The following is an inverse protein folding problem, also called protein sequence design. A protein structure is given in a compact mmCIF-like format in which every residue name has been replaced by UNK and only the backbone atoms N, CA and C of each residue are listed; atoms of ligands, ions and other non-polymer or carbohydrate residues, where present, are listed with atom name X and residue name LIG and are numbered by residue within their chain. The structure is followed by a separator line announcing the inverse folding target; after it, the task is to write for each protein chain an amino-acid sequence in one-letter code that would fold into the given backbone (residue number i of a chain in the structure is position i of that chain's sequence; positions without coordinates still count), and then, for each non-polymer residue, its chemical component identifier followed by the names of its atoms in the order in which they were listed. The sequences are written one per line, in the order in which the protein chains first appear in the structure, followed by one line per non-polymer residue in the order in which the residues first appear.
data_IF_049920601858
#
_entry.id   IF_049920601858
#
_cell.length_a   1.000
_cell.length_b   1.000
_cell.length_c   1.000
_cell.angle_alpha   90.00
_cell.angle_beta   90.00
_cell.angle_gamma   90.00
#
_symmetry.space_group_name_H-M   'P 1'
#
loop_
_entity.id
_entity.type
_entity.pdbx_description
1 polymer ?
2 non-polymer ?
3 non-polymer ?
4 non-polymer ?
5 non-polymer ?
6 water ?
#
# COMPACT_ATOMS: atom_id res chain seq x y z
N UNK A 5 24.96 -9.62 2.30
CA UNK A 5 23.96 -10.70 2.48
C UNK A 5 22.84 -10.39 3.41
N UNK A 6 21.65 -10.86 3.08
CA UNK A 6 20.50 -10.69 3.91
C UNK A 6 20.32 -11.94 4.77
N UNK A 7 19.50 -11.87 5.79
CA UNK A 7 19.27 -13.09 6.57
C UNK A 7 18.74 -14.24 5.70
N UNK A 8 19.16 -15.45 6.02
CA UNK A 8 18.68 -16.64 5.34
C UNK A 8 17.17 -16.76 5.36
N UNK A 9 16.48 -16.38 6.42
CA UNK A 9 15.04 -16.44 6.46
C UNK A 9 14.31 -15.14 6.04
N UNK A 10 15.03 -14.29 5.30
CA UNK A 10 14.51 -12.98 4.91
C UNK A 10 13.32 -13.29 3.95
N UNK A 11 12.29 -12.54 4.10
CA UNK A 11 11.14 -12.60 3.18
C UNK A 11 11.44 -11.81 1.91
N UNK A 12 11.28 -12.48 0.77
CA UNK A 12 11.53 -11.87 -0.54
C UNK A 12 10.25 -12.02 -1.38
N UNK A 13 9.64 -10.91 -1.71
CA UNK A 13 8.40 -10.94 -2.45
C UNK A 13 8.16 -9.86 -3.46
N UNK A 14 6.99 -9.91 -4.13
CA UNK A 14 6.47 -8.83 -4.91
C UNK A 14 5.05 -8.60 -4.41
N UNK A 15 4.50 -7.44 -4.74
CA UNK A 15 3.20 -6.98 -4.22
C UNK A 15 2.23 -6.58 -5.33
N UNK A 16 0.95 -6.81 -5.09
CA UNK A 16 -0.17 -6.33 -5.92
C UNK A 16 -1.29 -5.94 -4.98
N UNK A 17 -2.36 -5.40 -5.55
CA UNK A 17 -3.64 -5.01 -4.89
C UNK A 17 -4.77 -5.52 -5.82
N UNK A 18 -5.86 -5.96 -5.24
CA UNK A 18 -6.94 -6.61 -6.00
C UNK A 18 -7.50 -5.81 -7.15
N UNK A 19 -7.87 -4.54 -6.87
CA UNK A 19 -8.50 -3.75 -7.92
C UNK A 19 -7.51 -3.46 -9.09
N UNK A 20 -6.22 -3.42 -8.77
CA UNK A 20 -5.18 -3.13 -9.77
C UNK A 20 -4.95 -4.29 -10.74
N UNK A 21 -5.18 -5.53 -10.35
CA UNK A 21 -4.85 -6.67 -11.19
C UNK A 21 -5.98 -7.65 -11.53
N UNK A 22 -7.02 -7.70 -10.71
CA UNK A 22 -7.94 -8.88 -10.81
C UNK A 22 -8.81 -8.94 -12.05
N UNK A 23 -9.39 -7.79 -12.42
CA UNK A 23 -10.51 -7.82 -13.34
C UNK A 23 -11.69 -8.58 -12.81
N UNK A 24 -12.46 -9.16 -13.74
CA UNK A 24 -13.69 -9.89 -13.39
C UNK A 24 -14.57 -9.16 -12.31
N UNK A 25 -14.93 -7.93 -12.61
CA UNK A 25 -15.43 -7.03 -11.59
C UNK A 25 -16.87 -7.34 -11.18
N UNK A 26 -17.59 -8.05 -12.09
CA UNK A 26 -18.98 -8.48 -11.79
C UNK A 26 -19.09 -9.98 -11.57
N UNK A 27 -17.97 -10.71 -11.54
CA UNK A 27 -18.03 -12.19 -11.55
C UNK A 27 -18.25 -12.71 -10.16
N UNK A 28 -18.99 -13.83 -10.06
CA UNK A 28 -19.10 -14.60 -8.83
C UNK A 28 -19.57 -13.75 -7.61
N UNK A 29 -20.54 -12.88 -7.86
CA UNK A 29 -21.15 -12.11 -6.81
C UNK A 29 -20.42 -10.86 -6.35
N UNK A 30 -19.27 -10.53 -6.94
CA UNK A 30 -18.54 -9.26 -6.54
C UNK A 30 -19.48 -8.06 -6.54
N UNK A 31 -19.39 -7.26 -5.49
CA UNK A 31 -20.14 -5.99 -5.47
C UNK A 31 -19.48 -4.84 -6.19
N UNK A 32 -20.04 -3.66 -6.08
CA UNK A 32 -19.48 -2.46 -6.70
C UNK A 32 -18.58 -1.74 -5.65
N UNK A 33 -17.33 -1.42 -6.04
CA UNK A 33 -16.45 -0.67 -5.16
C UNK A 33 -16.41 0.80 -5.54
N UNK A 34 -15.87 1.64 -4.68
CA UNK A 34 -15.67 3.04 -5.03
C UNK A 34 -14.74 3.25 -6.24
N UNK A 35 -13.84 2.32 -6.52
CA UNK A 35 -12.94 2.46 -7.67
C UNK A 35 -13.61 2.01 -8.97
N UNK A 36 -14.61 1.15 -8.87
CA UNK A 36 -15.47 0.84 -10.03
C UNK A 36 -16.25 2.14 -10.42
N UNK A 37 -16.85 2.77 -9.43
CA UNK A 37 -17.57 3.99 -9.65
C UNK A 37 -16.67 5.09 -10.20
N UNK A 38 -15.50 5.23 -9.60
CA UNK A 38 -14.59 6.32 -9.89
C UNK A 38 -14.01 6.13 -11.29
N UNK A 39 -13.53 4.92 -11.59
CA UNK A 39 -12.88 4.73 -12.90
C UNK A 39 -13.88 4.80 -14.03
N UNK A 40 -15.15 4.54 -13.74
CA UNK A 40 -16.21 4.66 -14.75
C UNK A 40 -16.81 6.04 -14.82
N UNK A 41 -16.23 7.01 -14.12
CA UNK A 41 -16.60 8.40 -14.17
C UNK A 41 -15.68 9.07 -15.19
N UNK A 42 -16.25 9.60 -16.28
CA UNK A 42 -15.45 10.26 -17.33
C UNK A 42 -14.46 11.30 -16.73
N UNK A 43 -13.21 11.14 -17.10
CA UNK A 43 -12.13 12.10 -16.81
C UNK A 43 -11.37 11.85 -15.50
N UNK A 44 -11.80 10.85 -14.72
CA UNK A 44 -11.12 10.57 -13.43
C UNK A 44 -9.77 9.81 -13.65
N UNK A 45 -9.70 9.02 -14.72
CA UNK A 45 -8.55 8.21 -15.08
C UNK A 45 -7.89 8.82 -16.36
N UNK A 46 -6.56 9.01 -16.33
CA UNK A 46 -5.83 9.70 -17.37
C UNK A 46 -6.04 9.17 -18.75
N UNK A 47 -6.28 7.85 -18.92
CA UNK A 47 -6.16 7.22 -20.23
C UNK A 47 -7.42 6.49 -20.57
N UNK A 48 -8.47 6.79 -19.88
CA UNK A 48 -9.72 6.15 -20.21
C UNK A 48 -9.91 4.66 -19.81
N UNK A 49 -9.00 4.10 -19.06
CA UNK A 49 -9.08 2.70 -18.67
C UNK A 49 -9.74 2.57 -17.33
N UNK A 50 -10.04 1.30 -16.99
CA UNK A 50 -10.69 0.95 -15.74
C UNK A 50 -10.02 -0.32 -15.24
N UNK A 51 -10.40 -0.75 -14.05
CA UNK A 51 -10.08 -2.10 -13.59
C UNK A 51 -10.95 -3.23 -14.07
N UNK A 52 -11.76 -3.02 -15.11
CA UNK A 52 -12.74 -4.06 -15.52
C UNK A 52 -12.05 -5.36 -15.87
N UNK A 53 -10.91 -5.26 -16.51
CA UNK A 53 -10.14 -6.44 -16.88
C UNK A 53 -8.82 -6.41 -16.19
N UNK A 54 -8.10 -5.27 -16.33
CA UNK A 54 -6.77 -5.15 -15.69
C UNK A 54 -5.85 -6.30 -16.16
N UNK A 55 -5.32 -7.09 -15.27
CA UNK A 55 -4.44 -8.19 -15.64
C UNK A 55 -5.17 -9.52 -15.70
N UNK A 56 -6.45 -9.44 -15.44
CA UNK A 56 -7.38 -10.62 -15.38
C UNK A 56 -6.84 -11.61 -14.37
N UNK A 57 -6.23 -11.14 -13.26
CA UNK A 57 -5.65 -12.07 -12.32
C UNK A 57 -6.70 -12.84 -11.52
N UNK A 58 -7.96 -12.42 -11.59
CA UNK A 58 -9.04 -13.24 -10.99
C UNK A 58 -8.96 -14.67 -11.60
N UNK A 59 -8.82 -14.68 -12.91
CA UNK A 59 -8.67 -15.94 -13.68
C UNK A 59 -7.23 -16.42 -13.86
N UNK A 60 -6.26 -15.51 -13.79
CA UNK A 60 -4.90 -15.79 -14.13
C UNK A 60 -3.85 -15.70 -13.02
N UNK A 61 -4.28 -15.81 -11.77
CA UNK A 61 -3.37 -15.72 -10.65
C UNK A 61 -2.36 -16.87 -10.66
N UNK A 62 -2.73 -17.96 -11.35
CA UNK A 62 -1.80 -19.08 -11.62
C UNK A 62 -0.61 -18.62 -12.39
N UNK A 63 -0.83 -17.79 -13.42
CA UNK A 63 0.30 -17.25 -14.14
C UNK A 63 1.13 -16.38 -13.26
N UNK A 64 0.46 -15.60 -12.39
CA UNK A 64 1.17 -14.67 -11.46
C UNK A 64 2.06 -15.54 -10.53
N UNK A 65 1.50 -16.65 -10.05
CA UNK A 65 2.26 -17.60 -9.26
C UNK A 65 3.49 -18.18 -10.02
N UNK A 66 3.27 -18.46 -11.32
CA UNK A 66 4.34 -18.94 -12.14
C UNK A 66 5.45 -17.89 -12.18
N UNK A 67 5.10 -16.60 -12.27
CA UNK A 67 6.11 -15.54 -12.28
C UNK A 67 6.91 -15.52 -10.96
N UNK A 68 6.19 -15.54 -9.85
CA UNK A 68 6.79 -15.46 -8.53
C UNK A 68 7.76 -16.63 -8.38
N UNK A 69 7.36 -17.82 -8.87
CA UNK A 69 8.21 -19.01 -8.78
C UNK A 69 9.48 -18.81 -9.70
N UNK A 70 9.25 -18.31 -10.90
CA UNK A 70 10.38 -18.12 -11.80
C UNK A 70 11.39 -17.09 -11.21
N UNK A 71 10.91 -16.15 -10.35
CA UNK A 71 11.74 -15.10 -9.74
C UNK A 71 12.43 -15.64 -8.47
N UNK A 72 12.04 -16.84 -8.04
CA UNK A 72 12.52 -17.46 -6.83
C UNK A 72 12.15 -16.76 -5.55
N UNK A 73 11.04 -16.09 -5.57
CA UNK A 73 10.49 -15.34 -4.43
C UNK A 73 10.04 -16.37 -3.37
N UNK A 74 9.93 -15.98 -2.14
CA UNK A 74 9.33 -16.84 -1.13
C UNK A 74 8.05 -16.33 -0.47
N UNK A 75 7.49 -15.23 -0.96
CA UNK A 75 6.31 -14.62 -0.44
C UNK A 75 5.59 -13.80 -1.54
N UNK A 76 4.31 -13.52 -1.35
CA UNK A 76 3.47 -12.72 -2.22
C UNK A 76 2.56 -11.87 -1.37
N UNK A 77 2.65 -10.56 -1.56
CA UNK A 77 1.78 -9.58 -0.90
C UNK A 77 0.71 -9.22 -1.87
N UNK A 78 -0.54 -9.48 -1.49
CA UNK A 78 -1.71 -9.23 -2.34
C UNK A 78 -2.86 -8.84 -1.42
N UNK A 79 -3.92 -8.28 -1.99
CA UNK A 79 -5.03 -7.86 -1.18
C UNK A 79 -6.24 -8.72 -1.53
N UNK A 80 -7.15 -8.80 -0.57
CA UNK A 80 -8.44 -9.39 -0.73
C UNK A 80 -9.45 -8.26 -0.98
N UNK A 81 -10.29 -8.43 -2.01
CA UNK A 81 -11.26 -7.44 -2.41
C UNK A 81 -12.48 -7.53 -1.48
N UNK A 82 -12.65 -6.57 -0.57
CA UNK A 82 -13.86 -6.50 0.28
C UNK A 82 -15.15 -6.66 -0.53
N UNK A 83 -15.28 -6.04 -1.75
CA UNK A 83 -16.50 -6.26 -2.53
C UNK A 83 -16.76 -7.72 -2.94
N UNK A 84 -15.77 -8.58 -2.96
CA UNK A 84 -15.97 -10.02 -3.23
C UNK A 84 -16.42 -10.75 -2.00
N UNK A 85 -16.10 -10.22 -0.82
CA UNK A 85 -16.36 -10.92 0.40
C UNK A 85 -17.69 -10.49 1.06
N UNK A 86 -17.96 -9.18 1.09
CA UNK A 86 -19.26 -8.67 1.57
C UNK A 86 -19.67 -7.69 0.55
N UNK A 87 -20.36 -8.16 -0.51
CA UNK A 87 -20.66 -7.31 -1.66
C UNK A 87 -21.42 -6.03 -1.33
N UNK A 88 -22.23 -6.04 -0.27
CA UNK A 88 -22.92 -4.80 0.12
C UNK A 88 -22.14 -3.97 1.13
N UNK A 89 -20.96 -4.41 1.50
CA UNK A 89 -20.14 -3.75 2.49
C UNK A 89 -20.51 -4.11 3.90
N UNK A 90 -21.77 -3.81 4.25
CA UNK A 90 -22.35 -4.25 5.53
C UNK A 90 -23.43 -5.23 5.09
N UNK A 91 -23.31 -6.49 5.45
CA UNK A 91 -24.34 -7.42 5.05
C UNK A 91 -23.84 -8.80 4.99
N UNK A 92 -24.48 -9.65 4.17
CA UNK A 92 -24.12 -11.04 4.17
C UNK A 92 -22.78 -11.32 3.45
N UNK A 93 -22.14 -12.42 3.77
CA UNK A 93 -20.93 -12.81 3.10
C UNK A 93 -21.24 -13.44 1.73
N UNK A 94 -20.22 -13.50 0.87
CA UNK A 94 -20.33 -14.13 -0.41
C UNK A 94 -19.29 -15.28 -0.33
N UNK A 95 -19.75 -16.50 -0.09
CA UNK A 95 -18.88 -17.60 0.12
C UNK A 95 -18.03 -17.82 -1.16
N UNK A 96 -18.61 -17.57 -2.32
CA UNK A 96 -17.84 -17.77 -3.58
C UNK A 96 -16.55 -16.88 -3.62
N UNK A 97 -16.59 -15.69 -2.97
CA UNK A 97 -15.42 -14.80 -2.86
C UNK A 97 -14.39 -15.41 -1.92
N UNK A 98 -14.86 -15.87 -0.76
CA UNK A 98 -13.97 -16.52 0.21
C UNK A 98 -13.34 -17.76 -0.40
N UNK A 99 -14.10 -18.47 -1.21
CA UNK A 99 -13.60 -19.76 -1.75
C UNK A 99 -12.49 -19.47 -2.79
N UNK A 100 -12.66 -18.41 -3.57
CA UNK A 100 -11.68 -17.97 -4.55
C UNK A 100 -10.33 -17.71 -3.83
N UNK A 101 -10.36 -16.92 -2.74
CA UNK A 101 -9.13 -16.62 -2.08
C UNK A 101 -8.54 -17.85 -1.37
N UNK A 102 -9.40 -18.72 -0.89
CA UNK A 102 -9.01 -19.99 -0.27
C UNK A 102 -8.19 -20.80 -1.24
N UNK A 103 -8.68 -20.94 -2.47
CA UNK A 103 -7.97 -21.70 -3.50
C UNK A 103 -6.65 -20.99 -3.80
N UNK A 104 -6.66 -19.66 -3.86
CA UNK A 104 -5.45 -18.95 -4.18
C UNK A 104 -4.41 -19.13 -3.10
N UNK A 105 -4.83 -19.04 -1.84
CA UNK A 105 -3.95 -19.27 -0.76
C UNK A 105 -3.33 -20.66 -0.78
N UNK A 106 -4.15 -21.67 -1.05
CA UNK A 106 -3.64 -23.02 -1.21
C UNK A 106 -2.68 -23.16 -2.34
N UNK A 107 -2.94 -22.53 -3.49
CA UNK A 107 -1.98 -22.52 -4.61
C UNK A 107 -0.65 -21.90 -4.27
N UNK A 108 -0.67 -20.83 -3.45
CA UNK A 108 0.53 -20.15 -3.01
C UNK A 108 1.39 -21.01 -2.08
N UNK A 109 0.73 -21.56 -1.07
CA UNK A 109 1.37 -22.42 -0.11
C UNK A 109 1.94 -23.65 -0.82
N UNK A 110 1.17 -24.26 -1.73
CA UNK A 110 1.65 -25.35 -2.56
C UNK A 110 2.92 -24.99 -3.34
N UNK A 111 3.09 -23.72 -3.75
CA UNK A 111 4.25 -23.28 -4.49
C UNK A 111 5.40 -22.83 -3.55
N UNK A 112 5.18 -22.84 -2.24
CA UNK A 112 6.15 -22.38 -1.27
C UNK A 112 6.23 -20.88 -1.14
N UNK A 113 5.15 -20.15 -1.40
CA UNK A 113 5.05 -18.75 -1.37
C UNK A 113 4.15 -18.34 -0.20
N UNK A 114 4.71 -17.65 0.78
CA UNK A 114 3.98 -17.28 1.98
C UNK A 114 3.03 -16.08 1.62
N UNK A 115 1.74 -16.20 1.88
CA UNK A 115 0.83 -15.08 1.59
C UNK A 115 0.90 -13.96 2.66
N UNK A 116 1.19 -12.73 2.22
CA UNK A 116 1.12 -11.57 3.12
C UNK A 116 -0.09 -10.80 2.64
N UNK A 117 -1.22 -10.99 3.35
CA UNK A 117 -2.52 -10.53 2.86
C UNK A 117 -2.89 -9.15 3.38
N UNK A 118 -3.24 -8.24 2.48
CA UNK A 118 -3.79 -6.92 2.82
C UNK A 118 -5.29 -7.01 2.81
N UNK A 119 -5.94 -6.71 3.95
CA UNK A 119 -7.44 -6.64 3.96
C UNK A 119 -8.05 -5.51 3.17
N UNK A 120 -7.46 -4.29 3.27
CA UNK A 120 -8.06 -3.12 2.64
C UNK A 120 -7.05 -2.43 1.77
N UNK A 121 -7.20 -2.55 0.44
CA UNK A 121 -6.29 -1.80 -0.42
C UNK A 121 -7.16 -1.01 -1.35
N UNK A 122 -8.01 -0.22 -0.72
CA UNK A 122 -8.72 0.95 -1.31
C UNK A 122 -10.10 0.72 -1.98
N UNK A 123 -10.53 -0.51 -2.09
CA UNK A 123 -11.72 -0.87 -2.81
C UNK A 123 -12.93 -1.00 -1.86
N UNK A 124 -13.22 0.11 -1.18
CA UNK A 124 -14.42 0.22 -0.33
C UNK A 124 -15.68 -0.09 -1.12
N UNK A 125 -16.49 -1.02 -0.60
CA UNK A 125 -17.81 -1.16 -1.25
C UNK A 125 -18.62 0.14 -1.37
N UNK A 126 -19.09 0.42 -2.58
CA UNK A 126 -19.87 1.60 -2.87
C UNK A 126 -21.07 1.81 -1.95
N UNK A 127 -21.78 0.72 -1.54
CA UNK A 127 -22.94 1.04 -0.63
C UNK A 127 -22.50 1.68 0.65
N UNK A 128 -21.27 1.43 1.11
CA UNK A 128 -20.73 2.11 2.34
C UNK A 128 -20.46 3.58 2.03
N UNK A 129 -19.88 3.84 0.85
CA UNK A 129 -19.62 5.21 0.36
C UNK A 129 -20.91 6.01 0.29
N UNK A 130 -21.98 5.32 -0.10
CA UNK A 130 -23.32 5.96 -0.23
C UNK A 130 -23.81 6.43 1.15
N UNK A 131 -23.33 5.83 2.24
CA UNK A 131 -23.56 6.31 3.61
C UNK A 131 -22.37 7.02 4.28
N UNK A 132 -21.64 7.79 3.47
CA UNK A 132 -20.48 8.59 3.79
C UNK A 132 -19.10 7.90 3.76
N UNK A 133 -19.08 6.58 3.57
CA UNK A 133 -17.86 5.83 3.49
C UNK A 133 -16.97 5.98 4.68
N UNK A 134 -15.73 6.41 4.45
CA UNK A 134 -14.82 6.63 5.60
C UNK A 134 -15.15 7.90 6.38
N UNK A 135 -16.12 8.65 5.91
CA UNK A 135 -16.67 9.77 6.70
C UNK A 135 -17.61 9.30 7.80
N UNK A 136 -17.92 8.03 7.88
CA UNK A 136 -18.86 7.49 8.85
C UNK A 136 -18.18 6.50 9.75
N UNK A 137 -18.38 6.64 11.05
CA UNK A 137 -17.87 5.71 12.02
C UNK A 137 -18.37 4.30 11.83
N UNK A 138 -19.60 4.10 11.34
CA UNK A 138 -20.11 2.75 11.11
C UNK A 138 -19.21 1.97 10.13
N UNK A 139 -18.52 2.67 9.24
CA UNK A 139 -17.64 2.01 8.29
C UNK A 139 -16.49 1.32 9.02
N UNK A 140 -15.99 1.92 10.09
CA UNK A 140 -14.99 1.27 10.92
C UNK A 140 -15.47 -0.08 11.48
N UNK A 141 -16.65 -0.06 12.07
CA UNK A 141 -17.27 -1.25 12.63
C UNK A 141 -17.41 -2.32 11.63
N UNK A 142 -17.92 -1.99 10.46
CA UNK A 142 -18.20 -3.06 9.50
C UNK A 142 -16.90 -3.55 8.83
N UNK A 143 -15.88 -2.65 8.73
CA UNK A 143 -14.54 -3.13 8.27
C UNK A 143 -14.02 -4.22 9.22
N UNK A 144 -14.16 -3.99 10.50
CA UNK A 144 -13.74 -4.97 11.51
C UNK A 144 -14.46 -6.32 11.40
N UNK A 145 -15.74 -6.30 11.02
CA UNK A 145 -16.56 -7.46 10.86
C UNK A 145 -16.08 -8.24 9.59
N UNK A 146 -15.81 -7.51 8.53
CA UNK A 146 -15.19 -8.09 7.31
C UNK A 146 -13.85 -8.77 7.68
N UNK A 147 -13.01 -8.08 8.47
CA UNK A 147 -11.75 -8.67 8.89
C UNK A 147 -11.90 -9.99 9.65
N UNK A 148 -12.87 -9.99 10.57
CA UNK A 148 -13.29 -11.18 11.33
C UNK A 148 -13.59 -12.37 10.41
N UNK A 149 -14.46 -12.14 9.43
CA UNK A 149 -14.94 -13.21 8.51
C UNK A 149 -13.81 -13.79 7.71
N UNK A 150 -12.92 -12.93 7.21
CA UNK A 150 -11.83 -13.38 6.33
C UNK A 150 -10.82 -14.20 7.13
N UNK A 151 -10.46 -13.72 8.32
CA UNK A 151 -9.56 -14.44 9.17
C UNK A 151 -10.12 -15.78 9.71
N UNK A 152 -11.42 -15.83 10.01
CA UNK A 152 -12.03 -17.10 10.39
C UNK A 152 -11.83 -18.16 9.35
N UNK A 153 -11.89 -17.76 8.08
CA UNK A 153 -11.81 -18.74 7.02
C UNK A 153 -10.41 -19.04 6.52
N UNK A 154 -9.53 -18.02 6.50
CA UNK A 154 -8.20 -18.14 5.95
C UNK A 154 -7.08 -18.20 6.96
N UNK A 155 -7.37 -17.81 8.23
CA UNK A 155 -6.35 -17.69 9.25
C UNK A 155 -5.79 -19.00 9.80
N UNK A 156 -6.31 -20.13 9.36
CA UNK A 156 -5.63 -21.37 9.60
C UNK A 156 -4.33 -21.55 8.73
N UNK A 157 -4.24 -20.82 7.64
CA UNK A 157 -3.20 -21.00 6.65
C UNK A 157 -2.34 -19.73 6.52
N UNK A 158 -2.94 -18.56 6.72
CA UNK A 158 -2.26 -17.25 6.55
C UNK A 158 -1.99 -16.71 7.91
N UNK A 159 -0.76 -16.52 8.25
CA UNK A 159 -0.38 -15.90 9.59
C UNK A 159 -0.16 -14.37 9.54
N UNK A 160 0.31 -13.89 8.39
CA UNK A 160 0.71 -12.47 8.22
C UNK A 160 -0.30 -11.69 7.49
N UNK A 161 -0.89 -10.74 8.23
CA UNK A 161 -2.01 -9.96 7.78
C UNK A 161 -1.72 -8.48 7.98
N UNK A 162 -2.14 -7.67 7.01
CA UNK A 162 -2.14 -6.20 7.13
C UNK A 162 -3.59 -5.78 7.04
N UNK A 163 -4.03 -4.96 8.03
CA UNK A 163 -5.40 -4.37 7.99
C UNK A 163 -5.58 -3.38 6.77
N UNK A 164 -4.89 -2.27 6.82
CA UNK A 164 -4.89 -1.28 5.76
C UNK A 164 -3.60 -1.10 4.98
N UNK A 165 -3.75 -0.73 3.71
CA UNK A 165 -2.65 -0.16 2.95
C UNK A 165 -2.83 1.35 2.78
N UNK A 166 -1.87 2.10 3.29
CA UNK A 166 -1.72 3.57 3.01
C UNK A 166 -3.01 4.30 3.36
N UNK A 167 -3.38 4.31 4.65
CA UNK A 167 -4.51 5.11 5.03
C UNK A 167 -4.39 6.62 4.63
N UNK A 168 -3.18 7.14 4.58
CA UNK A 168 -2.98 8.51 4.12
C UNK A 168 -3.54 8.71 2.74
N UNK A 169 -3.26 7.76 1.85
CA UNK A 169 -3.81 7.92 0.51
C UNK A 169 -5.37 7.90 0.56
N UNK A 170 -5.95 6.84 1.16
CA UNK A 170 -7.39 6.67 1.21
C UNK A 170 -8.04 7.93 1.71
N UNK A 171 -7.49 8.50 2.78
CA UNK A 171 -8.08 9.68 3.37
C UNK A 171 -7.77 10.94 2.58
N UNK A 172 -6.49 11.23 2.33
CA UNK A 172 -6.14 12.56 1.77
C UNK A 172 -6.27 12.58 0.28
N UNK A 173 -5.87 11.53 -0.42
CA UNK A 173 -6.11 11.54 -1.89
C UNK A 173 -7.55 11.27 -2.26
N UNK A 174 -8.22 10.44 -1.46
CA UNK A 174 -9.62 10.10 -1.67
C UNK A 174 -10.69 11.09 -1.23
N UNK A 175 -10.42 11.82 -0.14
CA UNK A 175 -11.43 12.70 0.44
C UNK A 175 -11.01 14.16 0.55
N UNK A 176 -9.72 14.47 0.39
CA UNK A 176 -9.28 15.83 0.46
C UNK A 176 -8.87 16.38 -0.90
N UNK A 177 -7.95 15.71 -1.63
CA UNK A 177 -7.45 16.21 -2.92
C UNK A 177 -8.28 15.73 -4.08
N UNK A 178 -9.06 14.68 -3.86
CA UNK A 178 -10.06 14.24 -4.85
C UNK A 178 -9.50 13.45 -6.03
N UNK A 179 -8.24 13.09 -5.96
CA UNK A 179 -7.63 12.42 -7.11
C UNK A 179 -7.78 10.91 -7.10
N UNK A 180 -8.07 10.37 -5.92
CA UNK A 180 -8.41 8.96 -5.77
C UNK A 180 -9.90 8.78 -5.37
N UNK A 181 -10.41 7.58 -5.59
CA UNK A 181 -11.75 7.27 -5.18
C UNK A 181 -11.91 7.48 -3.67
N UNK A 182 -13.09 8.01 -3.25
CA UNK A 182 -14.29 8.32 -4.02
C UNK A 182 -14.26 9.68 -4.76
N UNK A 183 -13.26 10.52 -4.52
CA UNK A 183 -13.09 11.74 -5.31
C UNK A 183 -13.60 12.98 -4.59
N UNK A 184 -13.78 12.91 -3.27
CA UNK A 184 -14.10 14.12 -2.46
C UNK A 184 -12.98 15.12 -2.30
N UNK A 185 -13.36 16.39 -2.04
CA UNK A 185 -12.39 17.46 -1.98
C UNK A 185 -12.64 18.30 -0.75
N UNK A 186 -12.56 17.75 0.43
CA UNK A 186 -12.75 18.62 1.61
C UNK A 186 -11.81 18.18 2.73
N UNK A 187 -11.06 19.14 3.30
CA UNK A 187 -10.10 18.80 4.30
C UNK A 187 -10.69 18.13 5.51
N UNK A 188 -11.77 18.71 6.02
CA UNK A 188 -12.43 18.14 7.19
C UNK A 188 -12.91 16.69 6.93
N UNK A 189 -13.41 16.42 5.74
CA UNK A 189 -13.84 15.06 5.39
C UNK A 189 -12.60 14.13 5.31
N UNK A 190 -11.51 14.64 4.71
CA UNK A 190 -10.28 13.90 4.78
C UNK A 190 -9.77 13.50 6.16
N UNK A 191 -9.77 14.45 7.08
CA UNK A 191 -9.34 14.17 8.40
C UNK A 191 -10.26 13.28 9.18
N UNK A 192 -11.57 13.38 8.93
CA UNK A 192 -12.54 12.45 9.52
C UNK A 192 -12.30 11.03 9.01
N UNK A 193 -12.10 10.93 7.71
CA UNK A 193 -11.71 9.64 7.13
C UNK A 193 -10.46 9.05 7.74
N UNK A 194 -9.42 9.85 7.95
CA UNK A 194 -8.22 9.34 8.55
C UNK A 194 -8.52 8.72 9.92
N UNK A 195 -9.40 9.36 10.68
CA UNK A 195 -9.73 8.85 12.02
C UNK A 195 -10.49 7.53 11.94
N UNK A 196 -11.48 7.49 11.07
CA UNK A 196 -12.27 6.28 10.94
C UNK A 196 -11.51 5.15 10.30
N UNK A 197 -10.52 5.47 9.42
CA UNK A 197 -9.58 4.40 8.97
C UNK A 197 -8.78 3.85 10.14
N UNK A 198 -8.16 4.72 10.89
CA UNK A 198 -7.40 4.26 12.01
C UNK A 198 -8.24 3.46 13.07
N UNK A 199 -9.47 3.93 13.31
CA UNK A 199 -10.39 3.21 14.21
C UNK A 199 -10.76 1.85 13.69
N UNK A 200 -11.07 1.83 12.40
CA UNK A 200 -11.28 0.60 11.67
C UNK A 200 -10.19 -0.36 11.83
N UNK A 201 -8.96 0.09 11.63
CA UNK A 201 -7.77 -0.70 11.81
C UNK A 201 -7.75 -1.26 13.24
N UNK A 202 -7.92 -0.38 14.21
CA UNK A 202 -7.83 -0.86 15.63
C UNK A 202 -8.92 -1.86 16.02
N UNK A 203 -10.12 -1.64 15.54
CA UNK A 203 -11.23 -2.53 15.78
C UNK A 203 -10.97 -3.89 15.08
N UNK A 204 -10.36 -3.82 13.90
CA UNK A 204 -10.06 -5.03 13.18
C UNK A 204 -8.99 -5.85 13.82
N UNK A 205 -7.97 -5.23 14.42
CA UNK A 205 -6.89 -5.99 14.98
C UNK A 205 -7.54 -6.85 16.12
N UNK A 206 -8.34 -6.20 16.96
CA UNK A 206 -9.03 -6.92 18.07
C UNK A 206 -9.93 -8.02 17.55
N UNK A 207 -10.73 -7.71 16.54
CA UNK A 207 -11.60 -8.70 15.95
C UNK A 207 -10.88 -9.90 15.42
N UNK A 208 -9.75 -9.64 14.77
CA UNK A 208 -9.01 -10.69 14.11
C UNK A 208 -8.37 -11.58 15.12
N UNK A 209 -7.90 -11.02 16.21
CA UNK A 209 -7.25 -11.89 17.21
C UNK A 209 -8.28 -12.83 17.83
N UNK A 210 -9.48 -12.34 18.07
CA UNK A 210 -10.57 -13.17 18.62
C UNK A 210 -11.09 -14.26 17.65
N UNK A 211 -11.19 -13.94 16.33
CA UNK A 211 -11.68 -14.80 15.27
C UNK A 211 -10.68 -15.81 14.82
N UNK A 212 -9.39 -15.57 15.08
CA UNK A 212 -8.35 -16.39 14.46
C UNK A 212 -8.26 -17.75 15.06
N UNK A 213 -8.00 -18.77 14.21
CA UNK A 213 -7.79 -20.12 14.77
C UNK A 213 -6.44 -20.42 15.33
N UNK A 214 -5.48 -19.51 15.13
CA UNK A 214 -4.13 -19.61 15.62
C UNK A 214 -3.65 -18.17 15.88
N UNK A 215 -2.54 -18.01 16.60
CA UNK A 215 -1.98 -16.68 16.68
C UNK A 215 -1.58 -16.13 15.28
N UNK A 216 -1.89 -14.84 15.07
CA UNK A 216 -1.53 -14.12 13.82
C UNK A 216 -0.44 -13.11 14.06
N UNK A 217 0.25 -12.76 12.98
CA UNK A 217 1.18 -11.64 12.97
C UNK A 217 0.53 -10.49 12.19
N UNK A 218 -0.07 -9.55 12.91
CA UNK A 218 -0.91 -8.47 12.31
C UNK A 218 -0.13 -7.18 12.25
N UNK A 219 -0.22 -6.51 11.12
CA UNK A 219 0.42 -5.21 10.92
C UNK A 219 -0.50 -4.24 10.21
N UNK A 220 0.01 -3.03 10.03
CA UNK A 220 -0.58 -2.10 9.11
C UNK A 220 0.53 -1.65 8.14
N UNK A 221 0.13 -1.18 6.96
CA UNK A 221 1.08 -0.75 5.95
C UNK A 221 0.91 0.79 5.76
N UNK A 222 1.98 1.54 5.97
CA UNK A 222 1.95 3.00 5.80
C UNK A 222 2.94 3.43 4.71
N UNK A 223 2.54 4.38 3.89
CA UNK A 223 3.50 5.04 3.03
C UNK A 223 4.12 6.06 3.94
N UNK A 224 5.42 6.18 3.86
CA UNK A 224 6.17 7.18 4.66
C UNK A 224 7.08 7.91 3.74
N UNK A 225 7.08 9.24 3.88
CA UNK A 225 7.90 10.11 3.07
C UNK A 225 8.84 10.91 3.95
N UNK A 226 10.15 10.52 4.00
CA UNK A 226 11.11 11.33 4.78
C UNK A 226 11.17 12.70 4.17
N UNK A 227 11.11 13.69 5.05
CA UNK A 227 10.94 15.07 4.68
C UNK A 227 12.19 15.87 5.17
N UNK A 228 12.66 16.78 4.34
CA UNK A 228 13.88 17.52 4.54
C UNK A 228 13.62 18.98 4.14
N UNK A 229 13.89 19.96 5.08
CA UNK A 229 13.72 21.39 4.73
C UNK A 229 14.69 21.80 3.64
N UNK A 230 14.29 22.58 2.71
CA UNK A 230 15.19 23.03 1.62
C UNK A 230 16.24 24.01 2.15
N UNK A 231 15.98 24.67 3.29
CA UNK A 231 16.99 25.47 3.91
C UNK A 231 16.75 25.35 5.40
N UNK A 232 17.68 25.90 6.21
CA UNK A 232 17.45 25.90 7.69
C UNK A 232 16.69 27.12 8.21
N UNK A 233 16.06 27.89 7.33
CA UNK A 233 15.22 28.97 7.76
C UNK A 233 14.05 28.44 8.63
N UNK A 234 13.59 29.24 9.65
CA UNK A 234 12.44 28.80 10.41
C UNK A 234 11.21 28.49 9.52
N UNK A 235 11.08 29.22 8.43
CA UNK A 235 9.96 28.99 7.49
C UNK A 235 10.02 27.64 6.81
N UNK A 236 11.16 27.29 6.29
CA UNK A 236 11.32 26.01 5.59
C UNK A 236 11.35 24.81 6.56
N UNK A 237 12.03 24.95 7.71
CA UNK A 237 11.97 23.91 8.75
C UNK A 237 10.52 23.63 9.19
N UNK A 238 9.72 24.69 9.39
CA UNK A 238 8.36 24.55 9.84
C UNK A 238 7.55 23.84 8.73
N UNK A 239 7.81 24.19 7.48
CA UNK A 239 7.08 23.56 6.39
C UNK A 239 7.41 22.07 6.37
N UNK A 240 8.68 21.72 6.53
CA UNK A 240 9.08 20.33 6.60
C UNK A 240 8.36 19.61 7.71
N UNK A 241 8.30 20.23 8.90
CA UNK A 241 7.61 19.56 10.01
C UNK A 241 6.12 19.35 9.72
N UNK A 242 5.50 20.31 9.10
CA UNK A 242 4.08 20.21 8.73
C UNK A 242 3.81 19.09 7.72
N UNK A 243 4.62 19.01 6.68
CA UNK A 243 4.50 17.92 5.75
C UNK A 243 4.76 16.58 6.38
N UNK A 244 5.84 16.50 7.21
CA UNK A 244 6.11 15.32 7.96
C UNK A 244 4.93 14.94 8.87
N UNK A 245 4.32 15.89 9.52
CA UNK A 245 3.12 15.58 10.33
C UNK A 245 1.92 15.10 9.48
N UNK A 246 1.70 15.75 8.34
CA UNK A 246 0.54 15.55 7.43
C UNK A 246 0.58 14.13 6.91
N UNK A 247 1.76 13.70 6.49
CA UNK A 247 1.92 12.28 5.95
C UNK A 247 2.23 11.23 6.97
N UNK A 248 3.26 11.47 7.79
CA UNK A 248 3.87 10.43 8.61
C UNK A 248 3.36 10.38 10.07
N UNK A 249 3.54 11.47 10.81
CA UNK A 249 3.27 11.43 12.26
C UNK A 249 1.82 11.34 12.58
N UNK A 250 0.99 11.92 11.70
CA UNK A 250 -0.46 11.80 11.87
C UNK A 250 -0.93 10.39 12.03
N UNK A 251 -0.27 9.46 11.32
CA UNK A 251 -0.59 8.04 11.48
C UNK A 251 0.29 7.33 12.51
N UNK A 252 1.60 7.57 12.49
CA UNK A 252 2.54 6.88 13.35
C UNK A 252 2.22 7.12 14.85
N UNK A 253 1.96 8.38 15.17
CA UNK A 253 1.84 8.75 16.64
C UNK A 253 0.65 8.05 17.27
N UNK A 254 -0.57 8.13 16.66
CA UNK A 254 -1.71 7.39 17.33
C UNK A 254 -1.55 5.92 17.32
N UNK A 255 -0.93 5.34 16.26
CA UNK A 255 -0.65 3.93 16.29
C UNK A 255 0.31 3.60 17.42
N UNK A 256 1.19 4.53 17.74
CA UNK A 256 2.16 4.27 18.80
C UNK A 256 1.64 4.56 20.26
N UNK A 257 0.41 4.90 20.40
CA UNK A 257 -0.15 5.20 21.70
C UNK A 257 0.13 6.61 22.16
N UNK A 258 0.50 7.50 21.22
CA UNK A 258 0.90 8.87 21.57
C UNK A 258 -0.13 9.90 21.26
N UNK A 259 -1.34 9.51 20.84
CA UNK A 259 -2.32 10.45 20.40
C UNK A 259 -1.96 11.06 19.05
N UNK A 260 -2.81 11.92 18.54
CA UNK A 260 -2.45 12.64 17.34
C UNK A 260 -1.41 13.70 17.72
N UNK A 261 -0.48 14.03 16.80
CA UNK A 261 0.51 15.08 17.11
C UNK A 261 -0.12 16.43 17.37
N UNK A 262 0.22 17.04 18.51
CA UNK A 262 -0.43 18.28 18.97
C UNK A 262 -0.17 19.41 18.03
N UNK A 263 1.02 19.47 17.41
CA UNK A 263 1.30 20.57 16.48
C UNK A 263 0.39 20.52 15.29
N UNK A 264 0.10 19.32 14.77
CA UNK A 264 -0.85 19.17 13.71
C UNK A 264 -2.30 19.44 14.15
N UNK A 265 -2.71 18.95 15.31
CA UNK A 265 -4.05 19.33 15.85
C UNK A 265 -4.20 20.87 15.86
N UNK A 266 -3.18 21.57 16.35
CA UNK A 266 -3.24 23.07 16.38
C UNK A 266 -3.35 23.67 15.04
N UNK A 267 -2.60 23.13 14.09
CA UNK A 267 -2.58 23.65 12.76
C UNK A 267 -3.88 23.41 12.01
N UNK A 268 -4.43 22.21 12.09
CA UNK A 268 -5.67 21.85 11.36
C UNK A 268 -6.92 22.59 11.91
N UNK A 269 -6.87 22.90 13.21
CA UNK A 269 -7.88 23.67 13.89
C UNK A 269 -9.18 22.94 13.89
N UNK A 270 -10.22 23.65 13.40
CA UNK A 270 -11.60 23.14 13.41
C UNK A 270 -11.82 21.98 12.42
N UNK A 271 -10.88 21.82 11.49
CA UNK A 271 -10.91 20.70 10.56
C UNK A 271 -10.54 19.40 11.23
N UNK A 272 -9.93 19.44 12.41
CA UNK A 272 -9.44 18.21 13.07
C UNK A 272 -10.60 17.39 13.49
N UNK A 273 -10.47 16.04 13.47
CA UNK A 273 -11.59 15.18 13.90
C UNK A 273 -11.86 15.20 15.40
N UNK A 274 -13.05 14.75 15.78
CA UNK A 274 -13.45 14.70 17.20
C UNK A 274 -12.63 13.65 18.00
N UNK A 277 -10.62 9.72 23.64
CA UNK A 277 -9.65 8.87 24.37
C UNK A 277 -9.82 7.37 24.11
N UNK A 278 -11.09 6.93 24.13
CA UNK A 278 -11.42 5.53 23.91
C UNK A 278 -11.02 5.09 22.45
N UNK A 279 -11.32 5.92 21.49
CA UNK A 279 -10.91 5.72 20.09
C UNK A 279 -9.40 5.58 20.02
N UNK A 280 -8.67 6.50 20.68
CA UNK A 280 -7.22 6.42 20.75
C UNK A 280 -6.69 5.13 21.34
N UNK A 281 -7.30 4.61 22.40
CA UNK A 281 -6.88 3.33 22.88
C UNK A 281 -7.03 2.19 21.86
N UNK A 282 -8.19 2.12 21.23
CA UNK A 282 -8.49 1.12 20.20
C UNK A 282 -7.49 1.19 19.00
N UNK A 283 -7.25 2.40 18.56
CA UNK A 283 -6.29 2.67 17.41
C UNK A 283 -4.94 2.10 17.71
N UNK A 284 -4.52 2.21 19.00
CA UNK A 284 -3.27 1.69 19.43
C UNK A 284 -3.19 0.22 19.78
N UNK A 285 -4.12 -0.58 19.28
CA UNK A 285 -4.14 -2.02 19.51
C UNK A 285 -2.75 -2.61 19.12
N UNK A 286 -2.10 -3.34 20.02
CA UNK A 286 -0.71 -3.71 19.75
C UNK A 286 -0.53 -4.53 18.45
N UNK A 287 0.45 -4.17 17.65
CA UNK A 287 0.77 -4.86 16.36
C UNK A 287 1.95 -5.75 16.45
N UNK A 288 2.02 -6.72 15.57
CA UNK A 288 3.18 -7.60 15.53
C UNK A 288 4.20 -7.12 14.52
N UNK A 289 3.87 -6.19 13.65
CA UNK A 289 4.89 -5.69 12.69
C UNK A 289 4.36 -4.47 12.03
N UNK A 290 5.22 -3.66 11.37
CA UNK A 290 4.79 -2.50 10.61
C UNK A 290 5.38 -2.63 9.19
N UNK A 291 4.52 -2.40 8.22
CA UNK A 291 4.95 -2.37 6.79
C UNK A 291 5.17 -0.93 6.36
N UNK A 292 6.35 -0.74 5.75
CA UNK A 292 6.75 0.50 5.18
C UNK A 292 6.68 0.48 3.63
N UNK A 293 5.95 1.39 3.05
CA UNK A 293 5.98 1.58 1.59
C UNK A 293 6.84 2.79 1.31
N UNK A 294 7.95 2.64 0.57
CA UNK A 294 8.92 3.73 0.36
C UNK A 294 9.09 3.96 -1.13
N UNK A 295 8.87 5.20 -1.56
CA UNK A 295 9.14 5.60 -2.94
C UNK A 295 10.01 6.81 -3.01
N UNK A 296 9.70 7.82 -2.19
CA UNK A 296 10.33 9.15 -2.44
C UNK A 296 10.51 9.94 -1.14
N UNK A 297 11.34 10.95 -1.20
CA UNK A 297 11.44 11.98 -0.17
C UNK A 297 10.56 13.14 -0.50
N UNK A 298 10.51 14.09 0.44
CA UNK A 298 9.96 15.42 0.21
C UNK A 298 11.01 16.44 0.68
N UNK A 299 11.55 17.20 -0.30
CA UNK A 299 12.35 18.37 -0.02
C UNK A 299 11.44 19.61 -0.01
N UNK A 300 11.17 20.14 1.18
CA UNK A 300 10.06 21.06 1.39
C UNK A 300 10.52 22.52 1.48
N UNK A 301 9.82 23.38 0.74
CA UNK A 301 9.85 24.88 0.98
C UNK A 301 8.51 25.35 1.46
N UNK A 302 8.52 26.37 2.35
CA UNK A 302 7.31 27.00 2.79
C UNK A 302 6.48 27.47 1.55
N UNK A 303 5.18 27.32 1.55
CA UNK A 303 4.29 27.75 0.41
C UNK A 303 3.03 28.26 1.09
N UNK A 304 3.11 29.49 1.63
CA UNK A 304 1.99 30.03 2.42
C UNK A 304 0.69 30.21 1.62
N UNK A 305 0.77 30.27 0.29
CA UNK A 305 -0.43 30.37 -0.53
C UNK A 305 -1.00 29.04 -1.05
N UNK A 306 -0.44 27.92 -0.63
CA UNK A 306 -0.85 26.64 -1.13
C UNK A 306 -1.86 26.10 -0.18
N UNK A 307 -2.61 25.10 -0.60
CA UNK A 307 -3.43 24.27 0.29
C UNK A 307 -2.61 23.68 1.46
N UNK A 308 -3.28 23.35 2.54
CA UNK A 308 -2.66 22.76 3.67
C UNK A 308 -2.01 21.46 3.17
N UNK A 309 -0.72 21.19 3.53
CA UNK A 309 0.08 21.75 4.62
C UNK A 309 1.02 22.92 4.26
N UNK A 310 0.71 23.65 3.18
CA UNK A 310 1.47 24.87 2.82
C UNK A 310 2.95 24.54 2.75
N UNK A 311 3.23 23.44 2.05
CA UNK A 311 4.59 23.01 1.83
C UNK A 311 4.69 22.47 0.43
N UNK A 312 5.59 22.99 -0.39
CA UNK A 312 5.83 22.46 -1.73
C UNK A 312 7.20 21.84 -1.95
N UNK A 313 7.24 20.92 -2.91
CA UNK A 313 8.44 20.21 -3.25
C UNK A 313 9.37 21.10 -3.95
N UNK A 314 10.64 21.10 -3.58
CA UNK A 314 11.67 21.75 -4.39
C UNK A 314 12.38 20.71 -5.18
N UNK A 315 12.11 20.68 -6.48
CA UNK A 315 12.75 19.66 -7.35
C UNK A 315 14.26 19.77 -7.38
N UNK A 316 14.91 18.62 -7.46
CA UNK A 316 16.34 18.58 -7.70
C UNK A 316 16.61 17.90 -9.07
N UNK A 317 16.93 18.71 -10.08
CA UNK A 317 17.16 18.18 -11.44
C UNK A 317 18.41 17.33 -11.52
N UNK A 318 19.29 17.42 -10.55
CA UNK A 318 20.43 16.55 -10.53
C UNK A 318 20.12 15.13 -10.01
N UNK A 319 18.99 14.91 -9.32
CA UNK A 319 18.65 13.52 -8.98
C UNK A 319 18.05 12.81 -10.21
N UNK A 320 18.16 11.49 -10.28
CA UNK A 320 17.37 10.82 -11.28
C UNK A 320 15.82 10.94 -11.05
N UNK A 321 15.08 10.92 -12.12
CA UNK A 321 13.67 10.79 -12.09
C UNK A 321 13.21 9.59 -12.93
N UNK A 322 12.11 8.99 -12.51
CA UNK A 322 11.47 7.84 -13.21
C UNK A 322 10.34 8.44 -14.08
N UNK A 323 9.34 7.65 -14.54
CA UNK A 323 8.23 8.21 -15.28
C UNK A 323 7.35 9.15 -14.45
N UNK A 324 7.39 8.98 -13.12
CA UNK A 324 6.50 9.76 -12.23
C UNK A 324 7.11 10.29 -10.90
N UNK A 325 8.33 9.92 -10.55
CA UNK A 325 8.90 10.33 -9.25
C UNK A 325 10.33 10.68 -9.30
N UNK A 326 10.79 11.37 -8.24
CA UNK A 326 12.20 11.58 -7.97
C UNK A 326 12.82 10.41 -7.19
N UNK A 327 14.03 10.02 -7.55
CA UNK A 327 14.69 8.87 -6.93
C UNK A 327 15.64 9.32 -5.83
N UNK A 328 15.46 8.83 -4.63
CA UNK A 328 16.32 9.22 -3.48
C UNK A 328 16.48 8.01 -2.51
N UNK A 329 17.40 7.05 -2.83
CA UNK A 329 17.45 5.79 -2.06
C UNK A 329 17.78 6.04 -0.59
N UNK A 330 18.53 7.11 -0.32
CA UNK A 330 19.01 7.36 1.05
C UNK A 330 17.87 7.64 2.02
N UNK A 331 16.75 8.13 1.49
CA UNK A 331 15.56 8.34 2.27
C UNK A 331 15.03 7.08 2.94
N UNK A 332 15.29 5.93 2.32
CA UNK A 332 14.83 4.64 2.87
C UNK A 332 15.62 4.31 4.15
N UNK A 333 16.92 4.50 4.10
CA UNK A 333 17.75 4.36 5.32
C UNK A 333 17.24 5.33 6.39
N UNK A 334 17.07 6.61 6.04
CA UNK A 334 16.72 7.63 7.03
C UNK A 334 15.42 7.28 7.74
N UNK A 335 14.42 6.84 6.95
CA UNK A 335 13.10 6.64 7.52
C UNK A 335 13.14 5.35 8.41
N UNK A 336 13.91 4.35 7.97
CA UNK A 336 14.02 3.12 8.76
C UNK A 336 14.76 3.41 10.10
N UNK A 337 15.80 4.21 10.03
CA UNK A 337 16.55 4.52 11.28
C UNK A 337 15.69 5.26 12.28
N UNK A 338 14.90 6.18 11.75
CA UNK A 338 13.95 6.89 12.56
C UNK A 338 12.96 5.94 13.22
N UNK A 339 12.33 5.05 12.44
CA UNK A 339 11.37 4.12 13.02
C UNK A 339 12.01 3.29 14.12
N UNK A 340 13.21 2.79 13.82
CA UNK A 340 13.93 1.88 14.76
C UNK A 340 14.22 2.60 16.09
N UNK A 341 14.70 3.81 16.00
CA UNK A 341 15.15 4.54 17.20
C UNK A 341 14.08 5.30 17.90
N UNK A 342 13.02 5.74 17.16
CA UNK A 342 12.10 6.76 17.67
C UNK A 342 10.69 6.26 17.93
N UNK A 343 10.37 5.06 17.42
CA UNK A 343 9.00 4.52 17.42
C UNK A 343 9.05 3.07 17.88
N UNK A 344 7.92 2.52 18.35
CA UNK A 344 7.97 1.19 19.04
C UNK A 344 7.69 0.01 18.13
N UNK A 345 7.42 0.23 16.84
CA UNK A 345 7.07 -0.89 15.92
C UNK A 345 8.25 -1.74 15.56
N UNK A 346 8.06 -3.05 15.63
CA UNK A 346 9.12 -3.97 15.25
C UNK A 346 8.56 -5.38 15.29
N UNK A 347 8.94 -6.26 14.33
CA UNK A 347 9.87 -5.99 13.29
C UNK A 347 9.22 -5.15 12.17
N UNK A 348 10.00 -4.82 11.13
CA UNK A 348 9.50 -4.01 10.02
C UNK A 348 9.67 -4.83 8.75
N UNK A 349 8.79 -4.57 7.78
CA UNK A 349 8.86 -5.11 6.41
C UNK A 349 8.79 -3.99 5.45
N UNK A 350 9.60 -4.05 4.39
CA UNK A 350 9.36 -3.09 3.29
C UNK A 350 8.27 -3.75 2.49
N UNK A 351 7.02 -3.27 2.60
CA UNK A 351 5.90 -3.91 1.94
C UNK A 351 5.71 -3.40 0.49
N UNK A 352 6.35 -2.28 0.15
CA UNK A 352 6.47 -1.84 -1.25
C UNK A 352 7.74 -0.97 -1.43
N UNK A 353 8.38 -1.13 -2.62
CA UNK A 353 9.35 -0.26 -3.12
C UNK A 353 9.50 -0.61 -4.60
N UNK A 354 9.55 0.38 -5.47
CA UNK A 354 9.62 0.11 -6.87
C UNK A 354 9.40 1.40 -7.65
N UNK A 355 9.32 1.30 -8.97
CA UNK A 355 9.30 2.42 -9.79
C UNK A 355 8.59 2.15 -11.13
N UNK A 356 8.14 3.23 -11.72
CA UNK A 356 7.43 3.27 -12.99
C UNK A 356 8.34 3.81 -14.04
N UNK A 357 8.31 3.19 -15.23
CA UNK A 357 9.15 3.66 -16.38
C UNK A 357 8.34 3.46 -17.63
N UNK A 358 8.84 3.96 -18.76
CA UNK A 358 8.10 3.84 -20.01
C UNK A 358 8.58 2.53 -20.66
N UNK A 359 8.18 1.41 -20.09
CA UNK A 359 8.73 0.14 -20.50
C UNK A 359 8.15 -0.27 -21.86
N UNK A 360 9.00 -0.91 -22.67
CA UNK A 360 8.56 -1.49 -23.96
C UNK A 360 9.26 -2.78 -24.22
N UNK A 361 8.66 -3.65 -25.03
CA UNK A 361 9.29 -4.88 -25.44
C UNK A 361 10.25 -4.53 -26.57
N UNK A 362 11.52 -4.88 -26.41
CA UNK A 362 12.54 -4.48 -27.38
C UNK A 362 12.55 -5.49 -28.53
N UNK A 363 13.41 -5.26 -29.50
CA UNK A 363 13.44 -6.11 -30.69
C UNK A 363 13.82 -7.55 -30.33
N UNK A 364 14.70 -7.73 -29.33
CA UNK A 364 15.14 -9.04 -28.87
C UNK A 364 14.06 -9.77 -28.07
N UNK A 365 13.01 -9.07 -27.67
CA UNK A 365 11.90 -9.66 -26.87
C UNK A 365 11.95 -9.29 -25.36
N UNK A 366 13.11 -8.82 -24.87
CA UNK A 366 13.33 -8.39 -23.50
C UNK A 366 12.78 -7.02 -23.19
N UNK A 367 12.67 -6.70 -21.89
CA UNK A 367 12.31 -5.35 -21.50
C UNK A 367 13.56 -4.86 -20.77
N UNK A 368 14.25 -3.85 -21.35
CA UNK A 368 15.53 -3.42 -20.85
C UNK A 368 15.36 -2.28 -19.91
N UNK A 369 14.94 -2.62 -18.68
CA UNK A 369 14.62 -1.60 -17.69
C UNK A 369 15.73 -1.37 -16.69
N UNK A 370 16.89 -0.96 -17.22
CA UNK A 370 18.07 -0.73 -16.42
C UNK A 370 17.93 0.23 -15.23
N UNK A 371 17.13 1.27 -15.40
CA UNK A 371 16.93 2.21 -14.32
C UNK A 371 16.15 1.58 -13.16
N UNK A 372 15.25 0.66 -13.46
CA UNK A 372 14.59 -0.07 -12.38
C UNK A 372 15.50 -1.04 -11.69
N UNK A 373 16.34 -1.71 -12.44
CA UNK A 373 17.42 -2.53 -11.84
C UNK A 373 18.29 -1.75 -10.91
N UNK A 374 18.71 -0.56 -11.36
CA UNK A 374 19.61 0.29 -10.58
C UNK A 374 18.79 0.79 -9.32
N UNK A 375 17.51 1.08 -9.51
CA UNK A 375 16.62 1.44 -8.39
C UNK A 375 16.61 0.35 -7.32
N UNK A 376 16.36 -0.92 -7.69
CA UNK A 376 16.43 -1.97 -6.71
C UNK A 376 17.79 -2.10 -6.02
N UNK A 377 18.85 -2.11 -6.83
CA UNK A 377 20.19 -2.25 -6.26
C UNK A 377 20.49 -1.15 -5.25
N UNK A 378 20.10 0.09 -5.60
CA UNK A 378 20.39 1.24 -4.69
C UNK A 378 19.59 1.19 -3.37
N UNK A 379 18.33 0.81 -3.45
CA UNK A 379 17.50 0.68 -2.27
C UNK A 379 17.85 -0.55 -1.45
N UNK A 380 18.23 -1.65 -2.09
CA UNK A 380 18.69 -2.83 -1.33
C UNK A 380 19.99 -2.50 -0.57
N UNK A 381 20.85 -1.67 -1.15
CA UNK A 381 22.08 -1.28 -0.46
C UNK A 381 21.76 -0.47 0.79
N UNK A 382 20.72 0.37 0.69
CA UNK A 382 20.30 1.17 1.85
C UNK A 382 19.68 0.27 2.92
N UNK A 383 19.00 -0.80 2.48
CA UNK A 383 18.50 -1.78 3.46
C UNK A 383 19.63 -2.50 4.24
N UNK A 384 20.70 -2.84 3.54
CA UNK A 384 21.93 -3.36 4.20
C UNK A 384 22.48 -2.42 5.23
N UNK A 385 22.50 -1.12 4.93
CA UNK A 385 22.92 -0.14 5.92
C UNK A 385 21.97 -0.10 7.12
N UNK A 386 20.68 -0.12 6.85
CA UNK A 386 19.71 -0.08 7.91
C UNK A 386 19.86 -1.31 8.80
N UNK A 387 19.95 -2.45 8.18
CA UNK A 387 20.21 -3.70 8.92
C UNK A 387 21.49 -3.60 9.81
N UNK A 388 22.54 -3.00 9.27
CA UNK A 388 23.83 -2.82 9.99
C UNK A 388 23.62 -1.93 11.25
N UNK A 389 22.72 -0.99 11.14
CA UNK A 389 22.31 -0.10 12.26
C UNK A 389 21.40 -0.74 13.24
N UNK A 390 21.04 -2.01 13.05
CA UNK A 390 20.18 -2.69 14.02
C UNK A 390 18.69 -2.62 13.71
N UNK A 391 18.30 -2.03 12.56
CA UNK A 391 16.90 -2.00 12.20
C UNK A 391 16.38 -3.44 12.05
N UNK A 392 15.29 -3.79 12.75
CA UNK A 392 14.76 -5.18 12.72
C UNK A 392 13.92 -5.47 11.48
N UNK A 393 14.55 -5.50 10.31
CA UNK A 393 13.88 -5.61 9.03
C UNK A 393 13.79 -7.06 8.72
N UNK A 394 12.64 -7.52 8.28
CA UNK A 394 12.49 -8.99 8.07
C UNK A 394 12.07 -9.34 6.67
N UNK A 395 11.80 -8.34 5.83
CA UNK A 395 11.55 -8.72 4.39
C UNK A 395 11.35 -7.50 3.55
N UNK A 396 11.24 -7.77 2.25
CA UNK A 396 11.24 -6.80 1.20
C UNK A 396 10.29 -7.27 0.09
N UNK A 397 9.37 -6.41 -0.34
CA UNK A 397 8.45 -6.67 -1.45
C UNK A 397 8.55 -5.62 -2.49
N UNK A 398 8.90 -6.05 -3.71
CA UNK A 398 8.93 -5.16 -4.83
C UNK A 398 7.52 -4.82 -5.31
N UNK A 399 7.24 -3.53 -5.49
CA UNK A 399 6.02 -3.09 -6.15
C UNK A 399 6.43 -2.87 -7.60
N UNK A 400 5.79 -3.54 -8.56
CA UNK A 400 4.76 -4.53 -8.42
C UNK A 400 5.20 -5.84 -9.13
N UNK A 401 4.63 -6.97 -8.76
CA UNK A 401 4.88 -8.16 -9.53
C UNK A 401 4.72 -7.90 -11.01
N UNK A 402 3.66 -7.17 -11.40
CA UNK A 402 3.42 -6.99 -12.84
C UNK A 402 2.78 -5.64 -13.11
N UNK A 403 2.89 -5.17 -14.35
CA UNK A 403 2.26 -3.93 -14.71
C UNK A 403 0.77 -4.02 -14.48
N UNK A 404 0.17 -2.95 -13.98
CA UNK A 404 -1.22 -3.06 -13.63
C UNK A 404 -1.98 -1.75 -13.72
N UNK A 405 -3.21 -1.75 -13.23
CA UNK A 405 -4.05 -0.53 -13.17
C UNK A 405 -3.55 0.42 -12.08
N UNK A 406 -2.82 1.45 -12.49
CA UNK A 406 -2.18 2.43 -11.60
C UNK A 406 -3.12 3.60 -11.32
N UNK A 407 -4.28 3.24 -10.73
CA UNK A 407 -5.19 4.21 -10.12
C UNK A 407 -5.51 5.35 -11.10
N UNK A 408 -5.32 6.62 -10.74
CA UNK A 408 -5.77 7.70 -11.61
C UNK A 408 -4.97 7.73 -12.93
N UNK A 409 -3.81 7.09 -12.97
CA UNK A 409 -2.98 7.06 -14.22
C UNK A 409 -3.40 5.83 -15.11
N UNK A 410 -4.27 4.94 -14.65
CA UNK A 410 -4.74 3.86 -15.46
C UNK A 410 -3.63 2.87 -15.77
N UNK A 411 -3.84 2.15 -16.85
CA UNK A 411 -2.88 1.17 -17.37
C UNK A 411 -1.64 1.81 -17.94
N UNK A 412 -1.61 3.15 -18.05
CA UNK A 412 -0.49 3.80 -18.71
C UNK A 412 0.79 3.91 -17.91
N UNK A 413 0.79 3.65 -16.59
CA UNK A 413 1.94 3.91 -15.75
C UNK A 413 2.42 2.53 -15.18
N UNK A 414 3.45 2.02 -15.80
CA UNK A 414 3.96 0.61 -15.56
C UNK A 414 4.97 0.45 -14.41
N UNK A 415 4.57 -0.25 -13.30
CA UNK A 415 5.42 -0.41 -12.11
C UNK A 415 5.91 -1.83 -12.00
N UNK A 416 5.57 -2.72 -12.96
CA UNK A 416 5.94 -4.12 -12.76
C UNK A 416 7.44 -4.45 -12.86
N UNK A 417 7.84 -5.53 -12.18
CA UNK A 417 9.04 -6.20 -12.51
C UNK A 417 8.81 -7.19 -13.68
N UNK A 418 7.56 -7.49 -13.95
CA UNK A 418 7.06 -8.14 -15.09
C UNK A 418 6.18 -7.20 -15.91
N UNK A 419 6.36 -7.26 -17.23
CA UNK A 419 5.60 -6.51 -18.21
C UNK A 419 4.25 -7.24 -18.47
N UNK A 420 3.15 -6.49 -18.46
CA UNK A 420 1.85 -7.01 -18.84
C UNK A 420 1.40 -6.41 -20.16
N UNK A 421 1.19 -7.28 -21.12
CA UNK A 421 0.48 -6.89 -22.35
C UNK A 421 -1.01 -6.89 -22.02
N UNK A 422 -1.61 -5.72 -21.97
CA UNK A 422 -2.97 -5.57 -21.54
C UNK A 422 -3.99 -6.02 -22.57
N UNK A 423 -3.52 -6.17 -23.79
CA UNK A 423 -4.40 -6.66 -24.88
C UNK A 423 -4.44 -8.18 -24.88
N UNK A 424 -3.34 -8.86 -24.72
CA UNK A 424 -3.28 -10.34 -24.79
C UNK A 424 -3.25 -10.99 -23.41
N UNK A 425 -2.98 -10.16 -22.40
CA UNK A 425 -2.75 -10.62 -21.02
C UNK A 425 -1.47 -11.46 -20.78
N UNK A 426 -0.57 -11.53 -21.77
CA UNK A 426 0.66 -12.23 -21.63
C UNK A 426 1.55 -11.39 -20.66
N UNK A 427 2.20 -12.07 -19.73
CA UNK A 427 3.23 -11.48 -18.90
C UNK A 427 4.64 -11.92 -19.31
N UNK A 428 5.60 -11.02 -19.15
CA UNK A 428 6.97 -11.36 -19.45
C UNK A 428 7.87 -10.73 -18.41
N UNK A 429 8.86 -11.45 -17.93
CA UNK A 429 9.75 -10.89 -16.91
C UNK A 429 10.67 -9.78 -17.50
N UNK A 430 10.81 -8.66 -16.83
CA UNK A 430 11.67 -7.58 -17.29
C UNK A 430 13.08 -7.86 -16.83
N UNK A 431 14.07 -7.11 -17.37
CA UNK A 431 15.41 -7.33 -16.96
C UNK A 431 15.61 -7.15 -15.45
N UNK A 432 14.94 -6.16 -14.88
CA UNK A 432 15.07 -5.97 -13.43
C UNK A 432 14.53 -7.18 -12.62
N UNK A 433 13.50 -7.85 -13.11
CA UNK A 433 12.97 -9.05 -12.50
C UNK A 433 14.03 -10.13 -12.55
N UNK A 434 14.72 -10.31 -13.70
CA UNK A 434 15.79 -11.26 -13.70
C UNK A 434 16.94 -10.92 -12.74
N UNK A 435 17.21 -9.64 -12.56
CA UNK A 435 18.26 -9.25 -11.63
C UNK A 435 17.86 -9.65 -10.20
N UNK A 436 16.63 -9.38 -9.86
CA UNK A 436 16.12 -9.73 -8.51
C UNK A 436 16.22 -11.22 -8.34
N UNK A 437 15.78 -11.95 -9.35
CA UNK A 437 15.87 -13.41 -9.30
C UNK A 437 17.28 -13.86 -8.90
N UNK A 438 18.27 -13.31 -9.59
CA UNK A 438 19.61 -13.79 -9.51
C UNK A 438 20.28 -13.22 -8.25
N UNK A 439 19.86 -12.04 -7.81
CA UNK A 439 20.31 -11.50 -6.59
C UNK A 439 19.78 -12.35 -5.39
N UNK A 440 18.48 -12.63 -5.41
CA UNK A 440 17.85 -13.44 -4.37
C UNK A 440 18.43 -14.86 -4.30
N UNK A 441 18.62 -15.48 -5.46
CA UNK A 441 19.27 -16.81 -5.56
C UNK A 441 20.66 -16.81 -4.88
N UNK A 442 21.45 -15.77 -5.12
CA UNK A 442 22.82 -15.63 -4.56
C UNK A 442 22.82 -15.55 -3.04
N UNK A 443 21.67 -15.23 -2.42
CA UNK A 443 21.61 -15.23 -0.97
C UNK A 443 21.68 -16.70 -0.53
#
# INVERSE_FOLDING_TARGET
MAGERFPADFVWGAATAAYQIEGAVREDGRGVSIWDTFSHTPGKIADGTTGDVACDSYHRYGEDIGLLNALGMNAYRFSIAWPRIVPLGAGPINQAGLDHYSRMVDALLGAGLQPFVTLYHWDLPQPLEDRLGWGSRATATVFAEYADIVVRQLGDRVTHWATLNEPWCSAMLGYYLGVHAPGHTDLKRGLEASHNLLLGHGLAVQAMRAAAPQPLQIGIVLNLTPTYPASDSPEDVAAARRFDGFVNRWFLDPLAGRGYPQDMLDYYGAAAPQANPEDLTQIAAPLDWLGVNYYERMRAVDAPDASLPQAQRLDDPDLPHTADREVYPEGLYDILLRLHNDYPFRPLYITENGCALHDEIAEDGGIHDGQRQAFFEAHLAQLQRALAAGVPLKGYFAWSLLDNFEWAMGLSMRYGICYTNFETLERRIKDSGYWLRDFIAGQRGKLAALEHHHHHH
#
